data_IF_627973755127
#
_entry.id   IF_627973755127
#
_cell.length_a   1.000
_cell.length_b   1.000
_cell.length_c   1.000
_cell.angle_alpha   90.00
_cell.angle_beta   90.00
_cell.angle_gamma   90.00
#
_symmetry.space_group_name_H-M   'P 1'
#
loop_
_entity.id
_entity.type
_entity.pdbx_description
1 polymer ?
#
# COMPACT_ATOMS: atom_id res chain seq x y z
N UNK A 1 -11.42 0.64 19.41
CA UNK A 1 -9.98 1.04 20.12
C UNK A 1 -10.42 2.28 18.40
N UNK A 2 -10.63 3.65 18.53
CA UNK A 2 -10.98 4.39 17.92
C UNK A 2 -10.42 5.16 17.20
N UNK A 3 -9.08 4.74 16.84
CA UNK A 3 -7.83 5.07 15.93
C UNK A 3 -7.94 4.33 14.82
N UNK A 4 -8.08 2.77 14.87
CA UNK A 4 -8.02 2.34 13.28
C UNK A 4 -9.18 2.80 13.22
N UNK A 5 -10.35 2.70 13.75
CA UNK A 5 -11.96 2.62 13.04
C UNK A 5 -11.79 3.85 12.05
N UNK A 6 -11.24 5.28 12.54
CA UNK A 6 -10.94 6.20 12.10
C UNK A 6 -9.89 6.29 10.95
N UNK A 7 -9.07 5.57 10.38
CA UNK A 7 -7.97 5.31 9.65
C UNK A 7 -8.67 4.52 8.36
N UNK A 8 -9.36 3.64 9.31
CA UNK A 8 -10.56 2.33 8.19
C UNK A 8 -11.12 3.31 7.14
N UNK A 9 -12.00 3.95 7.92
CA UNK A 9 -12.98 4.92 7.33
C UNK A 9 -12.19 5.80 6.54
N UNK A 10 -11.00 6.64 6.53
CA UNK A 10 -10.21 7.29 5.65
C UNK A 10 -10.46 7.00 4.46
N UNK A 11 -9.37 5.88 4.91
CA UNK A 11 -8.71 4.66 3.38
C UNK A 11 -10.09 4.14 3.07
N UNK A 12 -10.54 3.82 3.11
CA UNK A 12 -12.20 3.20 2.82
C UNK A 12 -13.06 4.76 1.41
N UNK A 13 -13.39 6.23 2.10
CA UNK A 13 -13.98 7.38 1.45
C UNK A 13 -12.88 7.58 0.72
N UNK A 14 -11.39 7.95 1.20
CA UNK A 14 -10.38 7.71 0.21
C UNK A 14 -10.00 7.17 -1.35
N UNK A 15 -10.12 6.13 -0.52
CA UNK A 15 -9.83 5.11 -2.06
C UNK A 15 -11.59 5.15 -2.85
N UNK A 16 -12.64 5.20 -2.71
CA UNK A 16 -13.63 5.48 -3.12
C UNK A 16 -13.57 6.93 -3.99
N UNK A 17 -12.88 7.81 -3.60
CA UNK A 17 -12.85 9.26 -3.86
C UNK A 17 -12.02 8.85 -5.38
N UNK A 18 -10.79 8.36 -4.80
CA UNK A 18 -9.69 8.35 -5.97
C UNK A 18 -10.18 7.73 -6.89
N UNK A 19 -10.95 6.30 -7.13
CA UNK A 19 -11.45 5.77 -8.26
C UNK A 19 -12.80 6.27 -8.91
N UNK A 20 -13.93 6.89 -7.97
CA UNK A 20 -14.57 7.59 -8.84
C UNK A 20 -14.43 8.62 -9.66
N UNK A 21 -13.74 9.89 -8.90
CA UNK A 21 -13.94 11.28 -9.43
C UNK A 21 -13.32 11.07 -10.57
N UNK A 22 -12.41 10.50 -10.93
CA UNK A 22 -11.69 9.88 -12.62
C UNK A 22 -11.47 9.27 -13.64
N UNK A 23 -12.69 8.13 -12.95
CA UNK A 23 -13.03 6.93 -13.32
C UNK A 23 -11.93 5.71 -13.88
N UNK A 24 -10.79 6.02 -12.19
CA UNK A 24 -9.83 5.52 -11.77
C UNK A 24 -9.88 4.04 -12.07
N UNK A 25 -9.41 2.88 -12.38
CA UNK A 25 -9.91 1.37 -12.36
C UNK A 25 -8.61 1.50 -10.99
N UNK A 26 -9.61 -0.01 -10.41
CA UNK A 26 -9.09 -0.31 -8.73
C UNK A 26 -7.45 -0.04 -8.65
N UNK A 27 -6.80 -0.51 -9.91
CA UNK A 27 -5.30 -0.64 -9.61
C UNK A 27 -4.60 0.77 -9.54
N UNK A 28 -5.38 1.83 -10.53
CA UNK A 28 -4.93 3.26 -9.89
C UNK A 28 -4.90 3.94 -8.18
N UNK A 29 -6.15 3.41 -8.04
CA UNK A 29 -6.92 4.30 -6.22
C UNK A 29 -5.56 3.36 -5.78
N UNK A 30 -5.45 1.98 -5.99
CA UNK A 30 -4.25 1.10 -4.47
C UNK A 30 -2.93 2.23 -4.88
N UNK A 31 -2.58 2.39 -6.38
CA UNK A 31 -1.03 2.97 -6.57
C UNK A 31 -1.15 4.60 -5.93
N UNK A 32 -2.39 4.92 -5.99
CA UNK A 32 -2.39 6.61 -5.72
C UNK A 32 -2.36 6.45 -3.91
N UNK A 33 -3.17 5.43 -3.30
CA UNK A 33 -3.12 5.62 -2.21
C UNK A 33 -1.77 5.38 -1.64
N UNK A 34 -0.77 4.29 -2.14
CA UNK A 34 0.56 4.00 -1.69
C UNK A 34 1.80 4.88 -1.72
N UNK A 35 1.47 6.16 -2.83
CA UNK A 35 1.80 7.32 -2.72
C UNK A 35 1.60 8.11 -1.72
N UNK A 36 -0.17 8.14 -1.40
CA UNK A 36 0.40 9.49 -0.64
C UNK A 36 0.77 8.67 1.22
N UNK A 37 0.74 7.68 1.23
CA UNK A 37 1.39 6.80 2.76
C UNK A 37 2.98 7.20 2.71
N UNK A 38 3.46 7.08 1.06
CA UNK A 38 5.23 7.14 1.11
C UNK A 38 4.97 8.69 1.43
N UNK A 39 4.48 9.42 0.44
CA UNK A 39 4.97 11.19 0.63
C UNK A 39 4.70 12.04 1.52
N UNK A 40 3.11 11.42 2.35
CA UNK A 40 2.70 12.26 3.03
C UNK A 40 2.63 11.87 4.67
N UNK A 41 2.83 10.41 4.63
CA UNK A 41 2.55 9.74 5.81
C UNK A 41 3.99 9.31 6.48
N UNK A 42 5.09 9.58 5.71
CA UNK A 42 6.38 8.89 5.62
C UNK A 42 5.89 7.29 6.18
N UNK A 43 5.05 6.62 5.92
CA UNK A 43 4.90 4.69 5.94
C UNK A 43 4.74 4.36 5.02
N UNK A 44 6.45 3.93 4.98
CA UNK A 44 6.40 2.91 4.34
C UNK A 44 5.90 1.68 3.95
N UNK A 45 5.35 1.41 5.12
CA UNK A 45 4.73 -0.01 5.55
C UNK A 45 3.45 -0.16 4.32
N UNK A 46 2.41 0.56 4.39
CA UNK A 46 1.33 1.21 3.93
C UNK A 46 1.82 1.47 2.45
N UNK A 47 2.76 1.78 2.39
CA UNK A 47 2.48 2.56 1.07
C UNK A 47 3.14 1.15 0.29
N UNK A 48 3.78 0.18 0.88
CA UNK A 48 4.21 -0.58 0.25
C UNK A 48 2.91 -1.39 -0.28
N UNK A 49 2.26 -1.80 1.14
CA UNK A 49 1.11 -3.12 0.75
C UNK A 49 -0.02 -2.45 0.15
N UNK A 50 0.04 -0.82 -0.35
CA UNK A 50 -0.99 -0.39 -1.60
C UNK A 50 -0.43 -0.52 -2.24
N UNK A 51 1.00 -0.35 -2.63
CA UNK A 51 1.59 -0.63 -4.32
C UNK A 51 1.69 -2.94 -4.50
N UNK A 52 1.74 -3.47 -3.78
CA UNK A 52 1.20 -5.10 -3.57
C UNK A 52 -0.30 -4.80 -3.86
N UNK A 53 -1.09 -4.14 -3.43
CA UNK A 53 -2.55 -4.44 -3.86
C UNK A 53 -3.00 -3.88 -5.27
N UNK A 54 -2.05 -2.88 -5.30
CA UNK A 54 -2.13 -2.21 -7.10
C UNK A 54 -1.62 -3.43 -7.90
N UNK A 55 -0.09 -3.93 -7.56
CA UNK A 55 0.24 -5.10 -8.64
C UNK A 55 -1.02 -6.02 -8.55
N UNK A 56 -1.95 -6.66 -7.76
CA UNK A 56 -2.57 -7.82 -7.70
C UNK A 56 -3.74 -7.45 -8.53
N UNK A 57 -4.26 -6.49 -8.93
CA UNK A 57 -5.37 -5.98 -9.04
C UNK A 57 -4.86 -5.28 -10.39
N UNK A 58 -3.90 -5.13 -10.70
CA UNK A 58 -3.60 -5.18 -12.29
C UNK A 58 -3.05 -6.36 -12.91
N UNK A 59 -2.47 -7.29 -12.57
CA UNK A 59 -2.06 -8.36 -12.88
C UNK A 59 -4.03 -9.14 -13.05
N UNK A 60 -4.80 -8.99 -12.59
CA UNK A 60 -6.10 -9.72 -12.95
C UNK A 60 -6.73 -8.80 -13.30
N UNK A 61 -6.83 -7.72 -13.91
CA UNK A 61 -7.55 -6.73 -14.42
C UNK A 61 -7.17 -6.39 -15.70
N UNK A 62 -5.91 -6.27 -16.32
CA UNK A 62 -5.18 -6.11 -17.58
C UNK A 62 -5.35 -4.68 -17.75
N UNK A 63 -5.36 -4.03 -16.35
CA UNK A 63 -4.90 -2.80 -16.19
C UNK A 63 -3.81 -1.87 -17.08
N UNK A 64 -4.05 -0.64 -17.11
CA UNK A 64 -2.97 0.35 -18.00
C UNK A 64 -2.15 0.93 -17.15
N UNK A 65 -1.89 0.27 -16.02
CA UNK A 65 -0.99 0.89 -15.16
C UNK A 65 0.31 0.55 -15.55
N UNK A 66 1.32 1.04 -15.18
CA UNK A 66 2.66 0.65 -15.25
C UNK A 66 3.62 -0.24 -14.02
N UNK A 67 3.17 -1.47 -14.44
CA UNK A 67 3.38 -2.43 -13.63
C UNK A 67 5.02 -2.26 -13.62
N UNK A 68 5.55 -2.70 -14.98
CA UNK A 68 7.11 -1.95 -14.37
C UNK A 68 7.33 -0.84 -13.46
N UNK A 69 6.85 0.07 -13.24
CA UNK A 69 6.84 0.84 -12.28
C UNK A 69 6.39 0.27 -10.99
N UNK A 70 5.87 0.00 -11.22
CA UNK A 70 4.84 -0.36 -9.74
C UNK A 70 5.78 -1.51 -8.65
N UNK A 71 6.56 -2.04 -9.49
CA UNK A 71 7.87 -3.45 -8.82
C UNK A 71 8.68 -2.87 -8.95
N UNK A 72 9.05 -1.58 -9.49
CA UNK A 72 10.29 -1.05 -9.18
C UNK A 72 10.07 0.08 -7.62
N UNK A 73 9.21 0.78 -7.51
CA UNK A 73 8.72 0.99 -6.51
C UNK A 73 8.23 -0.09 -4.60
N UNK A 74 8.07 -1.27 -5.17
CA UNK A 74 7.78 -2.02 -4.07
C UNK A 74 9.28 -2.58 -3.64
N UNK A 75 10.06 -3.01 -4.62
CA UNK A 75 11.41 -3.15 -4.43
C UNK A 75 12.28 -2.02 -3.64
N UNK A 76 12.19 -0.87 -4.29
CA UNK A 76 12.88 0.49 -3.43
C UNK A 76 11.92 0.26 -2.50
N UNK A 77 10.71 0.08 -2.13
CA UNK A 77 10.11 0.54 -0.60
C UNK A 77 10.67 -0.80 0.32
N UNK A 78 11.08 -2.16 -0.12
CA UNK A 78 11.44 -3.24 0.72
C UNK A 78 13.08 -3.17 0.89
N UNK A 79 13.43 -2.18 -0.25
CA UNK A 79 15.13 -1.79 0.72
C UNK A 79 15.10 -0.74 2.14
N UNK A 80 14.16 -0.06 1.43
CA UNK A 80 14.27 1.02 2.56
C UNK A 80 13.51 1.01 3.45
N UNK A 81 12.71 -0.15 3.74
CA UNK A 81 11.97 -0.76 5.25
C UNK A 81 12.81 -1.66 5.84
N UNK A 82 13.90 -2.15 5.37
CA UNK A 82 14.71 -3.23 5.91
C UNK A 82 16.14 -2.21 6.19
N UNK A 83 16.26 -1.19 5.51
CA UNK A 83 17.43 -0.58 6.50
C UNK A 83 17.20 0.41 7.48
N UNK A 84 15.85 0.67 7.74
CA UNK A 84 15.24 1.72 8.64
C UNK A 84 15.27 0.25 9.68
N UNK A 85 14.35 -0.93 9.69
CA UNK A 85 14.84 -1.97 10.76
C UNK A 85 16.25 -2.01 11.36
N UNK A 86 16.66 -2.36 10.19
CA UNK A 86 18.42 -2.87 10.39
C UNK A 86 18.70 -1.96 11.48
N UNK A 87 19.26 -0.44 11.25
CA UNK A 87 19.04 1.32 11.83
C UNK A 87 18.69 1.25 13.15
N UNK A 88 17.30 0.40 13.44
CA UNK A 88 16.34 0.74 14.62
C UNK A 88 16.39 -0.78 15.50
N UNK A 89 17.02 -1.59 14.68
CA UNK A 89 16.88 -2.99 15.61
C UNK A 89 15.40 -3.60 15.55
N UNK A 90 14.38 -2.81 14.50
CA UNK A 90 13.42 -3.50 14.23
C UNK A 90 12.91 -5.01 14.13
N UNK A 91 12.22 -5.98 14.29
CA UNK A 91 11.74 -7.05 14.33
C UNK A 91 11.04 -6.86 12.61
N UNK A 92 10.89 -8.45 11.84
CA UNK A 92 10.59 -8.04 10.79
C UNK A 92 9.26 -8.41 10.20
N UNK A 93 8.68 -7.81 9.66
CA UNK A 93 7.32 -7.99 9.53
C UNK A 93 6.58 -8.84 9.23
N UNK A 94 5.54 -9.00 9.69
CA UNK A 94 4.71 -10.06 9.46
C UNK A 94 4.99 -10.66 7.83
N UNK A 95 4.72 -11.34 8.00
CA UNK A 95 4.76 -12.15 5.94
C UNK A 95 3.56 -11.82 5.89
N UNK A 96 3.27 -11.00 4.18
CA UNK A 96 2.11 -10.83 3.58
C UNK A 96 1.40 -12.20 4.06
N UNK A 97 0.15 -11.85 4.36
CA UNK A 97 -0.64 -13.22 4.90
C UNK A 97 -0.60 -13.84 5.88
N UNK A 98 0.49 -13.70 6.90
CA UNK A 98 0.25 -14.03 8.42
C UNK A 98 -0.61 -13.00 9.02
N UNK A 99 -2.12 -12.65 8.25
CA UNK A 99 -3.33 -12.31 9.47
C UNK A 99 -2.94 -13.47 10.61
N UNK A 100 -2.48 -13.84 11.49
CA UNK A 100 -2.76 -14.20 12.69
C UNK A 100 -4.00 -14.15 13.03
N UNK A 101 -4.93 -15.01 13.06
CA UNK A 101 -6.80 -15.12 14.03
C UNK A 101 -5.72 -15.54 15.28
N UNK A 102 -6.10 -14.41 15.76
CA UNK A 102 -6.09 -14.54 17.60
C UNK A 102 -6.95 -13.19 17.92
N UNK A 103 -8.13 -13.32 18.26
CA UNK A 103 -9.03 -14.18 19.13
C UNK A 103 -10.45 -14.43 18.97
#
# INVERSE_FOLDING_TARGET
DLGQDLEATWQYEKFNELTTERGSSIPIGYLRLGRIYRDRFSDYESARLYFEKALESAEKHASAVDIRMVKEEIRALNQLVRQVREQFNLEAPPAPGSSSAEK
#
